data_IF_163666578764
#
_entry.id   IF_163666578764
#
_cell.length_a   1.000
_cell.length_b   1.000
_cell.length_c   1.000
_cell.angle_alpha   90.00
_cell.angle_beta   90.00
_cell.angle_gamma   90.00
#
_symmetry.space_group_name_H-M   'P 1'
#
loop_
_entity.id
_entity.type
_entity.pdbx_description
1 polymer ?
#
# COMPACT_ATOMS: atom_id res chain seq x y z
N UNK A 1 43.05 23.59 -14.82
CA UNK A 1 42.26 24.03 -13.47
C UNK A 1 40.88 23.37 -13.34
N UNK A 2 40.43 23.29 -14.82
CA UNK A 2 38.64 23.48 -15.15
C UNK A 2 38.36 21.99 -15.48
N UNK A 3 39.23 21.43 -15.99
CA UNK A 3 38.97 20.09 -16.29
C UNK A 3 39.29 19.16 -14.81
N UNK A 4 40.06 19.37 -13.90
CA UNK A 4 40.04 18.70 -12.57
C UNK A 4 38.66 19.24 -11.57
N UNK A 5 38.05 20.52 -11.77
CA UNK A 5 37.03 20.71 -10.89
C UNK A 5 35.61 19.87 -11.33
N UNK A 6 35.73 20.12 -12.94
CA UNK A 6 34.49 19.05 -13.51
C UNK A 6 34.52 17.67 -13.22
N UNK A 7 35.72 17.23 -12.85
CA UNK A 7 36.05 16.02 -12.74
C UNK A 7 35.73 15.44 -10.61
N UNK A 8 36.39 16.59 -10.33
CA UNK A 8 35.44 16.27 -8.41
C UNK A 8 34.19 16.50 -8.74
N UNK A 9 33.35 17.39 -9.37
CA UNK A 9 31.70 17.32 -8.92
C UNK A 9 30.64 16.07 -9.63
N UNK A 10 31.67 15.95 -10.83
CA UNK A 10 30.92 14.67 -11.23
C UNK A 10 30.89 13.34 -10.20
N UNK A 11 31.87 13.55 -9.67
CA UNK A 11 32.60 11.82 -8.84
C UNK A 11 31.64 12.21 -7.63
N UNK A 12 31.29 13.89 -7.35
CA UNK A 12 30.44 13.98 -5.98
C UNK A 12 28.99 13.76 -6.15
N UNK A 13 28.80 13.59 -7.66
CA UNK A 13 27.44 13.85 -7.88
C UNK A 13 26.96 12.24 -8.44
N UNK A 14 27.97 11.27 -8.82
CA UNK A 14 27.38 9.74 -8.89
C UNK A 14 27.95 9.49 -7.44
N UNK A 15 28.60 9.65 -6.57
CA UNK A 15 28.82 9.13 -5.22
C UNK A 15 27.81 9.37 -4.08
N UNK A 16 27.24 10.99 -4.69
CA UNK A 16 25.78 11.08 -4.18
C UNK A 16 24.54 10.21 -4.11
N UNK A 17 24.59 10.15 -5.68
CA UNK A 17 23.36 9.33 -6.28
C UNK A 17 23.06 8.08 -5.84
N UNK A 18 24.44 7.12 -6.30
CA UNK A 18 24.42 5.59 -5.49
C UNK A 18 24.66 6.11 -3.64
N UNK A 19 24.64 6.97 -3.15
CA UNK A 19 24.53 6.67 -1.63
C UNK A 19 22.82 6.68 -1.37
N UNK A 20 22.66 7.63 -2.46
CA UNK A 20 21.01 7.99 -1.95
C UNK A 20 20.49 6.93 -2.29
N UNK A 21 20.44 6.13 -3.63
CA UNK A 21 20.23 4.80 -4.32
C UNK A 21 20.16 3.28 -2.69
N UNK A 22 21.41 3.51 -1.58
CA UNK A 22 21.84 2.31 -1.41
C UNK A 22 20.94 2.90 -0.25
N UNK A 23 20.78 3.93 0.40
CA UNK A 23 19.72 4.30 1.41
C UNK A 23 18.61 3.86 1.09
N UNK A 24 17.81 3.69 0.31
CA UNK A 24 16.78 3.98 -0.41
C UNK A 24 16.23 2.15 -0.51
N UNK A 25 17.07 1.46 -1.21
CA UNK A 25 16.92 -0.12 -0.83
C UNK A 25 17.25 -0.18 0.77
N UNK A 26 18.27 0.14 1.13
CA UNK A 26 18.56 -0.35 2.83
C UNK A 26 17.68 0.01 3.27
N UNK A 27 16.41 0.97 3.18
CA UNK A 27 15.34 1.32 3.70
C UNK A 27 14.14 0.42 4.18
N UNK A 28 14.54 -0.83 3.84
CA UNK A 28 14.03 -2.10 4.41
C UNK A 28 13.75 -2.30 5.46
N UNK A 29 11.87 -2.46 6.16
CA UNK A 29 11.42 -2.28 6.98
C UNK A 29 11.98 -3.32 8.12
N UNK A 30 13.11 -2.87 8.98
CA UNK A 30 13.72 -4.20 10.09
C UNK A 30 12.78 -4.84 10.20
N UNK A 31 12.02 -6.05 10.18
CA UNK A 31 11.70 -6.94 10.72
C UNK A 31 11.88 -7.04 12.41
N UNK A 32 11.40 -6.20 13.09
CA UNK A 32 11.47 -6.15 14.48
C UNK A 32 11.43 -7.44 14.99
N UNK A 33 12.52 -7.81 15.75
CA UNK A 33 12.06 -9.01 17.15
C UNK A 33 10.87 -9.41 17.41
N UNK A 34 9.95 -11.03 16.87
CA UNK A 34 8.97 -10.83 17.45
C UNK A 34 8.90 -11.06 18.87
N UNK A 35 8.78 -9.62 19.48
CA UNK A 35 7.82 -9.81 21.05
C UNK A 35 6.82 -10.77 21.21
N UNK A 36 6.28 -11.48 22.46
CA UNK A 36 5.50 -12.51 22.20
C UNK A 36 4.63 -12.11 22.93
N UNK A 37 4.44 -10.66 22.49
CA UNK A 37 2.76 -10.19 22.57
C UNK A 37 2.02 -10.24 21.44
N UNK A 38 0.90 -9.68 21.40
CA UNK A 38 -0.12 -10.43 20.43
C UNK A 38 0.56 -8.99 19.06
N UNK A 39 0.95 -9.30 18.07
CA UNK A 39 0.95 -8.04 17.38
C UNK A 39 0.04 -7.77 16.42
N UNK A 40 -0.13 -6.50 16.05
CA UNK A 40 -1.47 -5.85 16.04
C UNK A 40 -1.53 -6.38 14.14
N UNK A 41 -2.38 -6.41 13.59
CA UNK A 41 -2.72 -6.83 11.87
C UNK A 41 -2.64 -5.59 11.54
N UNK A 42 -2.34 -5.92 10.28
CA UNK A 42 -2.38 -4.58 9.34
C UNK A 42 -4.00 -3.56 9.18
N UNK A 43 -4.82 -4.10 9.47
CA UNK A 43 -5.96 -3.61 9.27
C UNK A 43 -6.52 -2.90 11.03
N UNK A 44 -5.70 -3.28 11.80
CA UNK A 44 -5.51 -2.82 13.55
C UNK A 44 -5.04 -1.26 13.45
N UNK A 45 -3.37 -1.78 12.85
CA UNK A 45 -2.13 -1.03 12.83
C UNK A 45 -3.24 0.46 11.68
N UNK A 46 -3.98 0.24 10.88
CA UNK A 46 -4.54 0.92 9.50
C UNK A 46 -6.02 1.76 10.48
N UNK A 47 -6.86 0.86 11.09
CA UNK A 47 -7.25 1.50 12.09
C UNK A 47 -6.67 2.66 13.34
N UNK A 48 -6.12 2.27 13.66
CA UNK A 48 -5.03 3.22 14.87
C UNK A 48 -4.83 4.33 13.87
N UNK A 49 -3.87 4.30 12.76
CA UNK A 49 -3.65 5.29 11.86
C UNK A 49 -4.45 6.33 11.38
N UNK A 50 -5.71 6.11 11.25
CA UNK A 50 -6.54 6.63 10.57
C UNK A 50 -8.17 6.56 10.14
N UNK A 51 -8.52 5.74 11.46
CA UNK A 51 -9.83 5.32 11.95
C UNK A 51 -10.20 4.04 10.67
N UNK A 52 -11.44 4.06 10.74
CA UNK A 52 -12.62 2.78 9.62
C UNK A 52 -12.04 3.12 7.95
N UNK A 53 -12.09 4.53 7.66
CA UNK A 53 -11.75 4.51 6.45
C UNK A 53 -10.38 4.13 6.02
N UNK A 54 -9.34 4.38 6.82
CA UNK A 54 -8.12 3.71 6.73
C UNK A 54 -7.93 2.29 6.60
N UNK A 55 -8.75 1.71 7.38
CA UNK A 55 -8.58 0.37 6.94
C UNK A 55 -9.52 -0.15 5.54
N UNK A 56 -10.59 0.54 5.32
CA UNK A 56 -10.86 0.38 3.99
C UNK A 56 -10.44 0.38 2.74
N UNK A 57 -9.04 1.42 2.72
CA UNK A 57 -8.13 1.74 1.84
C UNK A 57 -7.21 0.49 1.67
N UNK A 58 -7.36 0.28 3.17
CA UNK A 58 -5.55 -0.50 3.12
C UNK A 58 -6.59 -2.24 2.38
N UNK A 59 -7.85 -2.65 2.74
CA UNK A 59 -8.63 -3.31 2.08
C UNK A 59 -8.47 -3.60 0.47
N UNK A 60 -8.99 -2.22 0.49
CA UNK A 60 -8.99 -2.71 -1.31
C UNK A 60 -7.98 -3.00 -2.11
N UNK A 61 -6.49 -1.74 -1.48
CA UNK A 61 -5.21 -2.05 -1.71
C UNK A 61 -4.25 -3.39 -1.57
N UNK A 62 -4.71 -3.73 -0.22
CA UNK A 62 -4.17 -5.50 -0.23
C UNK A 62 -4.84 -6.14 -0.77
N UNK A 63 -6.29 -6.29 -1.18
CA UNK A 63 -7.25 -7.34 -2.29
C UNK A 63 -6.60 -7.09 -3.90
N UNK A 64 -6.43 -5.87 -4.71
CA UNK A 64 -6.07 -5.50 -5.77
C UNK A 64 -4.56 -6.57 -6.06
N UNK A 65 -3.61 -6.07 -4.78
CA UNK A 65 -2.28 -6.57 -5.15
C UNK A 65 -2.58 -8.17 -4.92
N UNK A 66 -3.06 -8.66 -4.15
CA UNK A 66 -3.59 -10.37 -4.67
C UNK A 66 -4.31 -10.71 -5.49
N UNK A 67 -4.95 -9.69 -6.19
CA UNK A 67 -6.00 -9.81 -7.87
C UNK A 67 -7.01 -10.06 -7.32
N UNK A 68 -7.72 -9.69 -6.00
CA UNK A 68 -9.34 -10.17 -5.78
C UNK A 68 -9.98 -9.25 -6.28
N UNK A 69 -9.38 -8.14 -6.56
CA UNK A 69 -9.88 -6.25 -6.75
C UNK A 69 -9.22 -5.96 -8.15
N UNK A 70 -9.94 -5.70 -9.19
CA UNK A 70 -9.46 -4.34 -9.98
C UNK A 70 -9.92 -3.21 -9.75
N UNK A 71 -8.69 -2.50 -9.40
CA UNK A 71 -8.70 -1.38 -9.55
C UNK A 71 -8.60 0.00 -10.74
N UNK A 72 -9.70 0.29 -11.18
CA UNK A 72 -9.33 0.86 -12.43
C UNK A 72 -9.07 2.21 -12.30
N UNK A 73 -8.17 2.99 -13.48
CA UNK A 73 -7.60 4.55 -13.13
C UNK A 73 -8.90 5.45 -13.28
N UNK A 74 -10.30 4.67 -13.86
CA UNK A 74 -10.98 5.67 -13.78
C UNK A 74 -11.69 5.27 -12.27
N UNK A 75 -11.34 4.94 -11.26
CA UNK A 75 -12.42 5.13 -9.87
C UNK A 75 -13.19 4.30 -9.64
N UNK A 76 -13.17 3.11 -10.60
CA UNK A 76 -14.18 2.00 -10.49
C UNK A 76 -12.95 0.87 -9.84
N UNK A 77 -13.88 0.40 -8.63
CA UNK A 77 -13.51 -1.19 -8.06
C UNK A 77 -14.24 -2.64 -8.92
N UNK A 78 -13.60 -3.57 -9.21
CA UNK A 78 -14.30 -4.77 -9.62
C UNK A 78 -14.15 -6.28 -9.30
N UNK A 79 -14.78 -6.66 -8.65
CA UNK A 79 -14.37 -7.88 -8.15
C UNK A 79 -13.98 -8.70 -9.24
N UNK A 80 -12.56 -9.70 -8.90
CA UNK A 80 -12.07 -10.50 -9.61
C UNK A 80 -12.64 -11.83 -8.93
N UNK A 81 -12.53 -11.71 -7.40
CA UNK A 81 -12.76 -13.10 -7.02
C UNK A 81 -13.26 -12.71 -5.54
N UNK A 82 -14.61 -13.17 -5.86
CA UNK A 82 -15.89 -12.96 -4.49
C UNK A 82 -15.62 -13.76 -3.41
N UNK A 83 -14.65 -14.61 -2.58
CA UNK A 83 -14.55 -15.13 -1.96
C UNK A 83 -13.68 -14.98 -1.28
N UNK A 84 -14.12 -13.87 0.17
CA UNK A 84 -13.39 -12.64 1.12
C UNK A 84 -12.82 -13.71 1.95
N UNK A 85 -11.32 -13.41 2.24
CA UNK A 85 -10.51 -13.94 2.80
C UNK A 85 -11.03 -14.26 4.61
N UNK A 86 -11.59 -12.57 4.57
CA UNK A 86 -11.26 -12.16 6.22
C UNK A 86 -12.82 -11.29 6.06
N UNK A 87 -13.38 -10.96 7.00
CA UNK A 87 -14.73 -10.18 7.61
C UNK A 87 -14.42 -8.78 6.75
N UNK A 88 -13.24 -8.31 6.55
CA UNK A 88 -12.99 -6.99 6.62
C UNK A 88 -12.96 -6.96 4.67
N UNK A 89 -12.51 -7.95 3.96
CA UNK A 89 -12.58 -8.07 2.46
C UNK A 89 -14.20 -8.68 2.03
N UNK A 90 -14.65 -9.71 2.77
CA UNK A 90 -16.18 -9.71 2.78
C UNK A 90 -17.20 -8.57 3.47
N UNK A 91 -16.29 -7.40 4.18
CA UNK A 91 -16.93 -6.05 3.71
C UNK A 91 -17.13 -5.33 2.88
N UNK A 92 -15.95 -5.33 1.84
CA UNK A 92 -15.87 -4.75 0.83
C UNK A 92 -16.44 -5.04 -0.67
N UNK A 93 -16.64 -6.74 -0.36
CA UNK A 93 -17.22 -6.78 -1.31
C UNK A 93 -18.84 -7.22 -1.66
N UNK A 94 -19.39 -6.95 -0.37
CA UNK A 94 -20.97 -6.47 0.09
C UNK A 94 -21.00 -4.98 -0.13
N UNK A 95 -20.01 -4.02 0.03
CA UNK A 95 -20.02 -2.68 -0.30
C UNK A 95 -20.30 -2.31 -1.59
N UNK A 96 -19.57 -3.18 -2.54
CA UNK A 96 -19.07 -3.20 -3.98
C UNK A 96 -21.08 -3.82 -4.83
N UNK A 97 -21.63 -4.76 -4.19
CA UNK A 97 -22.74 -5.26 -4.26
C UNK A 97 -22.69 -6.31 -5.28
N UNK A 98 -24.02 -6.75 -6.03
CA UNK A 98 -23.85 -8.07 -6.67
C UNK A 98 -23.80 -7.75 -8.11
N UNK A 99 -23.46 -6.81 -8.74
CA UNK A 99 -23.31 -6.08 -9.77
C UNK A 99 -21.55 -6.47 -10.14
N UNK A 100 -20.87 -6.91 -8.88
CA UNK A 100 -19.47 -6.81 -8.90
C UNK A 100 -18.63 -5.57 -9.21
N UNK A 101 -19.01 -4.82 -9.71
CA UNK A 101 -18.80 -3.28 -10.34
C UNK A 101 -18.95 -2.11 -9.14
N UNK A 102 -18.36 -1.29 -8.76
CA UNK A 102 -18.91 0.02 -7.90
C UNK A 102 -17.73 1.06 -8.12
N UNK A 103 -18.32 2.49 -8.32
CA UNK A 103 -17.03 3.77 -8.14
C UNK A 103 -16.38 3.29 -6.55
N UNK A 104 -15.54 3.66 -6.39
CA UNK A 104 -14.10 3.70 -5.36
C UNK A 104 -14.91 4.21 -4.16
N UNK A 105 -15.14 5.57 -4.36
CA UNK A 105 -15.48 6.53 -3.10
C UNK A 105 -16.66 5.89 -2.67
N UNK A 106 -18.01 5.23 -3.06
CA UNK A 106 -18.89 5.75 -2.23
C UNK A 106 -18.59 3.90 -1.44
N UNK A 107 -17.48 2.73 -2.13
CA UNK A 107 -17.23 1.60 -1.17
C UNK A 107 -16.53 2.08 -0.12
N UNK A 108 -15.21 2.80 -0.34
CA UNK A 108 -14.55 3.17 0.56
C UNK A 108 -15.46 3.99 2.12
N UNK A 109 -16.43 4.33 1.81
CA UNK A 109 -17.46 5.16 2.57
C UNK A 109 -18.37 3.79 3.45
N UNK A 110 -19.04 2.67 2.64
CA UNK A 110 -19.71 2.32 2.84
C UNK A 110 -19.01 1.24 3.67
N UNK A 111 -17.86 0.87 3.66
CA UNK A 111 -17.08 -0.13 3.80
C UNK A 111 -15.93 -0.25 5.27
N UNK A 112 -16.59 1.27 5.54
CA UNK A 112 -15.67 2.14 6.81
C UNK A 112 -16.55 1.99 7.86
#
# INVERSE_FOLDING_TARGET
>A
MVPFLLLLVAWGAAGSSCVRLCLAGARRPVRAPRDSGRQLTLYEAAFLAGGPHRVADLALVSMHLRRRLLLAHTGWATVVDPEGRDEVERTVIRAIGPEGQSPIAPVRASAA
#
